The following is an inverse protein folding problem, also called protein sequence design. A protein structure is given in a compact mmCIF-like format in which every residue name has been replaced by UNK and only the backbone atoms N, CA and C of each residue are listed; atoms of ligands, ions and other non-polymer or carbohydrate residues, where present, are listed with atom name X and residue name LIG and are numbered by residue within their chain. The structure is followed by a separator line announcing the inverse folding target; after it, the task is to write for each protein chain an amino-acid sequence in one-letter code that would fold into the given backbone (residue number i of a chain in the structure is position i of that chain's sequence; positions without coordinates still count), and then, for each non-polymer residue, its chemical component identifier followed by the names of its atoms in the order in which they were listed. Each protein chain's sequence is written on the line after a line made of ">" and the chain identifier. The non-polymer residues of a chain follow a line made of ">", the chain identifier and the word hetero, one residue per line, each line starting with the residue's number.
data_IF_865448369183
#
_entry.id   IF_865448369183
#
_cell.length_a   1.000
_cell.length_b   1.000
_cell.length_c   1.000
_cell.angle_alpha   90.00
_cell.angle_beta   90.00
_cell.angle_gamma   90.00
#
_symmetry.space_group_name_H-M   'P 1'
#
loop_
_entity.id
_entity.type
_entity.pdbx_description
1 polymer ?
#
# COMPACT_ATOMS: atom_id res chain seq x y z
N UNK A 1 8.33 -19.20 -4.59
CA UNK A 1 8.71 -17.70 -4.20
C UNK A 1 7.86 -17.26 -3.32
N UNK A 2 7.64 -17.04 -2.12
CA UNK A 2 6.70 -16.31 -1.74
C UNK A 2 6.95 -14.86 -2.00
N UNK A 3 6.27 -13.88 -2.73
CA UNK A 3 6.31 -12.49 -3.24
C UNK A 3 6.12 -11.59 -1.78
N UNK A 4 6.78 -10.78 -1.90
CA UNK A 4 6.30 -10.01 -0.83
C UNK A 4 4.47 -9.04 -0.49
N UNK A 5 3.89 -8.96 -2.10
CA UNK A 5 2.71 -8.99 -2.20
C UNK A 5 1.40 -10.02 -1.83
N UNK A 6 2.40 -10.82 -0.95
CA UNK A 6 1.31 -12.14 -0.71
C UNK A 6 1.38 -12.08 0.50
N UNK A 7 2.28 -11.73 1.02
CA UNK A 7 2.27 -11.13 2.97
C UNK A 7 0.67 -10.41 3.31
N UNK A 8 0.01 -10.13 4.28
CA UNK A 8 -0.55 -9.70 4.97
C UNK A 8 0.62 -8.23 5.34
N UNK A 9 -0.45 -7.34 5.72
CA UNK A 9 0.38 -5.77 6.41
C UNK A 9 0.59 -6.18 8.30
N UNK A 10 0.17 -7.20 8.86
CA UNK A 10 1.05 -7.32 10.00
C UNK A 10 2.21 -8.26 9.88
N UNK A 11 2.37 -9.18 9.02
CA UNK A 11 3.54 -10.11 8.26
C UNK A 11 4.60 -9.45 7.98
N UNK A 12 4.56 -7.99 7.05
CA UNK A 12 5.20 -7.72 6.20
C UNK A 12 6.01 -6.86 7.68
N UNK A 13 5.19 -5.90 8.44
CA UNK A 13 5.88 -5.29 9.13
C UNK A 13 6.63 -5.85 10.72
N UNK A 14 6.18 -6.74 11.00
CA UNK A 14 6.73 -7.73 11.95
C UNK A 14 8.15 -8.44 11.09
N UNK A 15 8.49 -8.90 9.67
CA UNK A 15 9.45 -9.09 9.09
C UNK A 15 10.51 -7.69 9.01
N UNK A 16 9.80 -6.67 8.64
CA UNK A 16 10.32 -5.25 8.83
C UNK A 16 11.23 -5.00 10.29
N UNK A 17 10.76 -5.31 11.45
CA UNK A 17 11.18 -5.24 12.46
C UNK A 17 11.94 -6.04 13.05
N UNK A 18 12.22 -7.23 12.39
CA UNK A 18 13.21 -8.56 12.42
C UNK A 18 14.51 -8.03 12.23
N UNK A 19 15.34 -8.95 12.31
CA UNK A 19 16.91 -9.49 11.98
C UNK A 19 16.74 -9.61 10.39
N UNK A 20 16.10 -9.87 9.87
CA UNK A 20 15.92 -10.30 8.26
C UNK A 20 16.38 -8.74 7.75
N UNK A 21 17.07 -8.80 6.62
CA UNK A 21 17.61 -8.32 5.92
C UNK A 21 16.59 -7.60 4.82
N UNK A 22 15.25 -8.11 4.29
CA UNK A 22 14.25 -7.67 3.83
C UNK A 22 12.87 -8.36 4.12
N UNK A 23 12.16 -7.82 4.50
CA UNK A 23 11.39 -6.06 3.55
C UNK A 23 12.42 -5.13 3.85
N UNK A 24 13.32 -4.40 3.47
CA UNK A 24 13.83 -3.19 3.11
C UNK A 24 13.00 -1.93 3.55
N UNK A 25 13.63 -0.65 3.66
CA UNK A 25 13.13 0.68 3.21
C UNK A 25 12.35 0.87 1.87
N UNK A 26 12.81 0.62 0.75
CA UNK A 26 12.85 0.38 -0.41
C UNK A 26 11.16 -0.11 -0.75
N UNK A 27 11.10 -1.39 0.10
CA UNK A 27 9.73 -2.17 -0.02
C UNK A 27 8.52 -1.57 0.55
N UNK A 28 9.11 -1.23 1.79
CA UNK A 28 7.97 0.09 2.69
C UNK A 28 7.69 0.86 2.00
N UNK A 29 8.49 1.96 1.13
CA UNK A 29 8.46 3.52 0.92
C UNK A 29 7.53 2.84 -0.69
N UNK A 30 7.43 1.73 -1.27
CA UNK A 30 6.80 1.05 -2.14
C UNK A 30 5.28 0.79 -1.81
N UNK A 31 5.38 0.70 -0.57
CA UNK A 31 3.62 0.25 -0.01
C UNK A 31 3.06 1.16 0.39
N UNK A 32 3.96 2.65 1.11
CA UNK A 32 3.27 3.95 1.48
C UNK A 32 2.73 4.18 0.21
N UNK A 33 3.41 4.54 -1.13
CA UNK A 33 3.19 5.49 -2.16
C UNK A 33 2.10 4.40 -2.72
N UNK A 34 1.73 3.48 -2.85
CA UNK A 34 0.58 2.41 -3.15
C UNK A 34 -0.34 3.15 -2.58
N UNK A 35 -0.39 2.72 -1.03
CA UNK A 35 -1.43 3.01 0.16
C UNK A 35 -2.18 5.23 -0.69
N UNK A 36 -1.26 5.57 -0.60
CA UNK A 36 -1.16 6.82 -0.91
C UNK A 36 -2.06 7.19 -2.44
N UNK A 37 -1.23 7.02 -2.92
CA UNK A 37 -1.97 6.55 -4.61
C UNK A 37 -3.48 5.75 -4.28
N UNK A 38 -3.75 4.69 -3.69
CA UNK A 38 -5.27 4.21 -3.90
C UNK A 38 -6.37 5.20 -2.87
N UNK A 39 -5.45 6.28 -1.97
CA UNK A 39 -6.32 6.97 -1.24
C UNK A 39 -7.21 7.91 -2.41
N UNK A 40 -6.20 8.23 -2.91
CA UNK A 40 -6.48 9.55 -4.09
C UNK A 40 -7.86 9.03 -5.12
N UNK A 41 -7.02 7.94 -5.73
CA UNK A 41 -8.04 7.04 -6.08
C UNK A 41 -9.94 6.60 -5.34
N UNK A 42 -9.40 6.38 -4.40
CA UNK A 42 -11.06 6.59 -3.83
C UNK A 42 -12.02 8.05 -2.90
N UNK A 43 -11.07 8.52 -3.47
CA UNK A 43 -11.75 10.19 -3.73
C UNK A 43 -11.86 10.61 -4.96
N UNK A 44 -11.53 10.25 -5.93
CA UNK A 44 -11.80 10.21 -7.29
C UNK A 44 -13.25 9.40 -7.39
N UNK A 45 -13.68 8.14 -6.59
CA UNK A 45 -14.35 7.48 -7.38
C UNK A 45 -15.62 7.89 -6.78
N UNK A 46 -15.27 8.28 -5.18
CA UNK A 46 -16.26 8.86 -4.75
C UNK A 46 -17.37 10.56 -5.18
N UNK A 47 -16.43 10.93 -6.02
CA UNK A 47 -16.29 12.14 -6.56
C UNK A 47 -17.02 12.18 -7.89
N UNK A 48 -16.54 11.17 -8.84
CA UNK A 48 -16.49 11.29 -10.46
C UNK A 48 -18.48 11.13 -10.68
N UNK A 49 -19.33 10.21 -9.93
CA UNK A 49 -20.32 10.06 -9.57
C UNK A 49 -21.56 11.07 -9.11
N UNK A 50 -20.85 12.03 -8.40
CA UNK A 50 -21.88 13.13 -8.26
C UNK A 50 -22.69 14.22 -9.10
N UNK A 51 -23.79 14.54 -9.06
CA UNK A 51 -24.72 15.43 -9.79
C UNK A 51 -23.99 16.80 -10.34
N UNK A 52 -23.17 17.17 -9.25
CA UNK A 52 -22.46 18.24 -9.10
C UNK A 52 -21.48 18.11 -10.24
N UNK A 53 -20.66 17.55 -10.76
CA UNK A 53 -19.77 17.36 -11.41
C UNK A 53 -19.92 16.30 -12.51
N UNK A 54 -21.13 15.98 -13.03
CA UNK A 54 -21.59 15.34 -14.24
C UNK A 54 -21.96 16.27 -15.01
#
# INVERSE_FOLDING_TARGET
>A
MSELIDMNVKSLLELTGSDAPTPGGGSMSALAGAVGAQLGRMVYHLTENKKAWR
#
